data_IF_557232174413
#
_entry.id   IF_557232174413
#
_cell.length_a   1.000
_cell.length_b   1.000
_cell.length_c   1.000
_cell.angle_alpha   90.00
_cell.angle_beta   90.00
_cell.angle_gamma   90.00
#
_symmetry.space_group_name_H-M   'P 1'
#
loop_
_entity.id
_entity.type
_entity.pdbx_description
1 polymer ?
#
# COMPACT_ATOMS: atom_id res chain seq x y z
N UNK A 1 -10.20 0.44 13.91
CA UNK A 1 -9.67 0.20 14.94
C UNK A 1 -8.05 0.43 14.88
N UNK A 2 -7.53 1.51 15.06
CA UNK A 2 -6.37 2.29 15.35
C UNK A 2 -5.87 1.12 16.94
N UNK A 3 -4.43 0.56 16.24
CA UNK A 3 -4.35 -0.30 17.27
C UNK A 3 -3.19 0.62 18.50
N UNK A 4 -3.61 0.62 20.01
CA UNK A 4 -2.46 1.20 20.80
C UNK A 4 -1.04 0.87 20.27
N UNK A 5 -0.28 1.71 20.21
CA UNK A 5 1.20 1.22 19.98
C UNK A 5 1.82 1.23 21.19
N UNK A 6 2.83 0.56 22.18
CA UNK A 6 3.17 0.76 23.33
C UNK A 6 4.26 1.89 23.48
N UNK A 7 4.38 3.00 23.90
CA UNK A 7 4.90 4.12 24.14
C UNK A 7 6.44 3.88 24.39
N UNK A 8 6.65 2.60 24.97
CA UNK A 8 8.49 1.75 25.16
C UNK A 8 8.71 1.62 23.21
N UNK A 9 7.95 1.59 22.16
CA UNK A 9 8.19 1.40 21.01
C UNK A 9 7.76 3.54 20.56
N UNK A 10 7.20 3.83 20.66
CA UNK A 10 6.72 5.09 19.92
C UNK A 10 6.37 6.22 20.98
N UNK A 11 7.44 6.86 22.28
CA UNK A 11 7.27 7.48 22.97
C UNK A 11 6.37 8.42 22.64
N UNK A 12 6.32 9.32 21.50
CA UNK A 12 4.77 10.08 21.33
C UNK A 12 3.18 9.80 21.39
N UNK A 13 3.50 8.64 21.70
CA UNK A 13 2.07 7.95 21.66
C UNK A 13 1.04 8.07 22.53
N UNK A 14 1.76 8.86 23.29
CA UNK A 14 0.22 9.93 24.50
C UNK A 14 -0.12 10.78 23.66
N UNK A 15 0.98 12.00 22.70
CA UNK A 15 0.96 13.04 22.69
C UNK A 15 -0.32 13.25 20.89
N UNK A 16 -0.64 12.13 20.35
CA UNK A 16 -1.37 12.29 19.15
C UNK A 16 -1.24 10.77 18.53
N UNK A 17 -1.66 10.71 17.17
CA UNK A 17 -1.81 10.25 16.32
C UNK A 17 -0.14 8.99 16.26
N UNK A 18 -0.56 7.82 16.45
CA UNK A 18 1.10 6.75 16.44
C UNK A 18 0.49 5.85 16.12
N UNK A 19 -0.74 5.43 15.95
CA UNK A 19 -0.98 4.03 15.42
C UNK A 19 -1.22 3.58 13.97
N UNK A 20 -0.54 2.29 13.25
CA UNK A 20 -0.95 2.31 11.93
C UNK A 20 -1.78 1.48 11.78
N UNK A 21 -2.64 1.95 10.80
CA UNK A 21 -3.92 1.12 10.17
C UNK A 21 -3.35 0.24 9.12
N UNK A 22 -2.61 -0.48 9.87
CA UNK A 22 -1.96 -1.92 8.65
C UNK A 22 -2.74 -2.19 7.75
N UNK A 23 -4.30 -2.68 7.96
CA UNK A 23 -5.51 -3.59 7.34
C UNK A 23 -5.44 -2.10 6.29
N UNK A 24 -5.86 -0.91 6.83
CA UNK A 24 -6.48 0.23 5.61
C UNK A 24 -5.38 0.88 4.56
N UNK A 25 -3.91 0.62 5.12
CA UNK A 25 -3.43 1.33 3.97
C UNK A 25 -2.95 0.32 3.18
N UNK A 26 -2.76 -1.51 3.48
CA UNK A 26 -2.91 -2.46 2.64
C UNK A 26 -3.87 -2.16 1.73
N UNK A 27 -5.08 -2.13 2.08
CA UNK A 27 -6.60 -1.87 1.17
C UNK A 27 -6.55 -1.02 0.00
N UNK A 28 -5.91 0.26 0.97
CA UNK A 28 -5.58 1.49 0.21
C UNK A 28 -4.44 0.90 -0.96
N UNK A 29 -3.96 0.25 -0.87
CA UNK A 29 -2.59 -0.17 -1.66
C UNK A 29 -2.89 -1.28 -2.83
N UNK A 30 -4.13 -2.59 -2.94
CA UNK A 30 -4.25 -2.98 -3.37
C UNK A 30 -5.78 -1.73 -4.27
N UNK A 31 -6.15 -1.23 -3.80
CA UNK A 31 -7.44 -0.40 -4.43
C UNK A 31 -6.32 0.15 -5.35
N UNK A 32 -5.70 1.49 -5.12
CA UNK A 32 -5.12 2.06 -5.97
C UNK A 32 -4.09 1.53 -7.70
N UNK A 33 -3.62 -0.03 -7.03
CA UNK A 33 -2.67 -0.86 -8.24
C UNK A 33 -4.03 -1.28 -9.12
N UNK A 34 -5.12 -1.45 -8.70
CA UNK A 34 -6.17 -2.10 -9.25
C UNK A 34 -6.90 -0.81 -10.44
N UNK A 35 -6.88 0.24 -9.78
CA UNK A 35 -7.40 1.52 -10.31
C UNK A 35 -6.78 2.02 -11.15
N UNK A 36 -5.00 1.97 -11.20
CA UNK A 36 -4.24 2.40 -12.36
C UNK A 36 -4.41 1.39 -13.50
N UNK A 37 -4.56 0.24 -13.03
CA UNK A 37 -4.87 -0.43 -14.15
C UNK A 37 -6.42 -0.51 -14.66
N UNK A 38 -7.38 -0.31 -14.10
CA UNK A 38 -8.13 0.02 -14.80
C UNK A 38 -8.29 1.36 -15.87
N UNK A 39 -7.09 2.63 -14.73
CA UNK A 39 -6.90 3.84 -16.07
C UNK A 39 -6.58 3.18 -17.96
N UNK A 40 -5.68 2.52 -17.30
CA UNK A 40 -6.07 1.71 -19.09
C UNK A 40 -6.92 1.67 -20.00
N UNK A 41 -7.67 1.82 -19.52
CA UNK A 41 -9.39 2.26 -20.33
C UNK A 41 -9.62 3.12 -20.44
N UNK A 42 -9.55 3.76 -21.51
CA UNK A 42 -9.19 5.09 -21.96
C UNK A 42 -8.84 5.40 -23.10
N UNK A 43 -8.43 7.35 -23.15
CA UNK A 43 -8.37 7.40 -24.69
C UNK A 43 -6.98 7.07 -24.76
N UNK A 44 -5.94 6.72 -24.43
CA UNK A 44 -4.32 6.29 -25.03
C UNK A 44 -4.18 6.26 -25.67
N UNK A 45 -3.24 6.90 -27.17
CA UNK A 45 -3.22 6.75 -28.15
C UNK A 45 -1.61 5.69 -28.68
N UNK A 46 -0.78 6.32 -26.81
CA UNK A 46 0.11 6.02 -26.97
C UNK A 46 0.54 4.99 -26.03
N UNK A 47 1.92 3.98 -25.99
CA UNK A 47 2.02 2.86 -25.60
C UNK A 47 2.53 3.15 -23.81
N UNK A 48 3.03 4.90 -24.04
CA UNK A 48 4.47 4.85 -22.75
C UNK A 48 3.35 5.34 -21.64
N UNK A 49 2.22 5.80 -21.40
CA UNK A 49 1.32 6.31 -20.52
C UNK A 49 0.74 4.33 -19.96
N UNK A 50 0.40 3.65 -20.73
CA UNK A 50 -0.07 2.27 -20.51
C UNK A 50 1.33 1.59 -19.40
N UNK A 51 2.60 1.77 -20.23
CA UNK A 51 3.99 1.26 -19.57
C UNK A 51 4.42 1.50 -17.94
N UNK A 52 4.02 3.08 -17.89
CA UNK A 52 3.91 3.72 -16.56
C UNK A 52 3.23 3.19 -15.70
N UNK A 53 1.14 3.26 -15.88
CA UNK A 53 0.18 2.55 -14.83
C UNK A 53 0.53 1.19 -14.96
N UNK A 54 0.88 0.48 -16.01
CA UNK A 54 1.63 -0.87 -15.20
C UNK A 54 2.49 -1.56 -14.56
N UNK A 55 3.37 -0.42 -15.05
CA UNK A 55 4.57 -0.64 -14.41
C UNK A 55 4.79 -0.20 -12.85
N UNK A 56 4.21 0.83 -12.63
CA UNK A 56 3.48 1.70 -10.69
C UNK A 56 3.19 0.78 -10.48
N UNK A 57 1.61 0.05 -11.03
CA UNK A 57 0.63 -1.00 -10.37
C UNK A 57 1.41 -2.30 -10.31
N UNK A 58 2.20 -2.70 -10.73
CA UNK A 58 2.98 -4.25 -10.79
C UNK A 58 4.05 -3.89 -9.41
N UNK A 59 5.10 -2.66 -9.30
CA UNK A 59 5.72 -1.90 -8.22
C UNK A 59 4.69 -1.80 -6.87
N UNK A 60 3.78 -1.77 -7.00
CA UNK A 60 2.69 -1.63 -5.76
C UNK A 60 2.59 -3.01 -5.18
N UNK A 61 1.90 -3.33 -6.33
CA UNK A 61 1.65 -5.48 -6.30
C UNK A 61 2.47 -5.99 -5.44
N UNK A 62 4.33 -5.82 -5.68
CA UNK A 62 4.95 -6.30 -5.55
C UNK A 62 5.59 -5.96 -4.16
N UNK A 63 5.31 -4.99 -3.92
CA UNK A 63 5.46 -4.69 -2.56
C UNK A 63 4.65 -5.22 -1.55
N UNK A 64 3.49 -5.04 -1.80
CA UNK A 64 2.28 -5.51 -1.13
C UNK A 64 2.40 -7.03 -0.73
N UNK A 65 2.99 -7.68 -1.45
CA UNK A 65 2.63 -9.35 -1.80
C UNK A 65 4.11 -9.32 -0.94
N UNK A 66 4.93 -8.70 -1.17
CA UNK A 66 6.00 -9.09 0.21
C UNK A 66 5.78 -8.78 1.13
N UNK A 67 5.00 -7.51 1.82
CA UNK A 67 4.73 -7.72 3.10
C UNK A 67 4.03 -8.18 3.31
N UNK A 68 3.09 -8.67 2.96
CA UNK A 68 2.01 -10.42 3.66
C UNK A 68 3.29 -11.23 3.75
N UNK A 69 4.29 -11.79 2.49
CA UNK A 69 5.05 -12.81 2.82
C UNK A 69 5.94 -12.50 4.03
N UNK A 70 6.50 -11.55 4.14
CA UNK A 70 7.48 -11.04 5.26
C UNK A 70 6.83 -11.49 6.30
N UNK A 71 5.51 -10.60 6.92
CA UNK A 71 4.37 -10.88 8.31
C UNK A 71 4.56 -12.12 8.27
N UNK A 72 4.28 -12.83 7.41
CA UNK A 72 4.26 -14.53 7.71
C UNK A 72 5.00 -15.19 8.33
N UNK A 73 6.81 -15.16 8.40
CA UNK A 73 7.47 -15.21 9.12
C UNK A 73 7.25 -14.55 10.84
N UNK A 74 7.20 -15.51 11.62
CA UNK A 74 7.50 -15.30 12.97
C UNK A 74 8.70 -14.50 12.98
N UNK A 75 8.96 -13.48 14.14
CA UNK A 75 9.69 -12.50 14.55
C UNK A 75 10.05 -13.42 15.22
#
# INVERSE_FOLDING_TARGET
>A
MVSHVDEAEVPSAAWGWSGEGLKFFRFLGWFFAIFLLLMMIGNHHGKVEDLWLIGTAGLMIFVLVRDIVIRRRPR
#
